data_IF_693069852401
#
_entry.id   IF_693069852401
#
_cell.length_a   1.000
_cell.length_b   1.000
_cell.length_c   1.000
_cell.angle_alpha   90.00
_cell.angle_beta   90.00
_cell.angle_gamma   90.00
#
_symmetry.space_group_name_H-M   'P 1'
#
loop_
_entity.id
_entity.type
_entity.pdbx_description
1 polymer ?
#
# COMPACT_ATOMS: atom_id res chain seq x y z
N UNK A 1 30.44 -3.79 -12.45
CA UNK A 1 30.04 -4.11 -13.64
C UNK A 1 29.82 -3.50 -14.64
N UNK A 2 29.84 -3.07 -15.79
CA UNK A 2 29.73 -2.08 -16.75
C UNK A 2 28.18 -2.61 -17.43
N UNK A 3 27.18 -1.96 -16.85
CA UNK A 3 26.00 -1.87 -17.32
C UNK A 3 25.56 -1.06 -18.53
N UNK A 4 25.24 -1.60 -19.93
CA UNK A 4 24.92 -0.44 -20.95
C UNK A 4 23.77 0.16 -20.63
N UNK A 5 24.29 1.12 -21.08
CA UNK A 5 22.73 2.42 -20.67
C UNK A 5 22.23 3.15 -22.09
N UNK A 6 21.24 3.08 -22.55
CA UNK A 6 20.41 4.17 -23.75
C UNK A 6 19.63 5.29 -23.15
N UNK A 7 19.77 6.74 -23.20
CA UNK A 7 19.39 7.83 -23.07
C UNK A 7 18.54 7.96 -24.53
N UNK A 8 17.09 8.74 -24.26
CA UNK A 8 16.37 8.95 -25.72
C UNK A 8 15.80 7.99 -25.98
N UNK A 9 16.09 7.65 -27.60
CA UNK A 9 15.23 6.95 -28.09
C UNK A 9 16.23 5.09 -27.60
N UNK A 10 14.88 4.14 -28.06
CA UNK A 10 15.38 2.57 -27.24
C UNK A 10 15.60 2.08 -28.54
N UNK A 11 16.86 1.36 -28.68
CA UNK A 11 17.07 -0.06 -29.29
C UNK A 11 16.26 -0.90 -28.92
N UNK A 12 15.39 -0.92 -30.30
CA UNK A 12 13.87 -1.96 -30.26
C UNK A 12 14.62 -3.15 -30.33
N UNK A 13 15.52 -3.74 -31.33
CA UNK A 13 15.98 -5.22 -32.11
C UNK A 13 16.64 -5.50 -30.74
N UNK A 14 17.81 -4.90 -29.48
CA UNK A 14 18.46 -5.02 -28.34
C UNK A 14 16.63 -5.03 -27.56
N UNK A 15 15.96 -4.36 -27.02
CA UNK A 15 15.04 -4.92 -26.32
C UNK A 15 14.30 -6.01 -26.76
N UNK A 16 13.29 -6.10 -27.56
CA UNK A 16 13.40 -7.34 -28.63
C UNK A 16 13.90 -9.09 -28.60
N UNK A 17 15.17 -8.54 -27.93
CA UNK A 17 16.15 -9.49 -27.77
C UNK A 17 16.19 -10.20 -26.09
N UNK A 18 15.78 -9.26 -25.34
CA UNK A 18 15.34 -9.63 -24.08
C UNK A 18 15.29 -10.65 -23.76
N UNK A 19 15.60 -11.96 -22.47
CA UNK A 19 14.72 -12.70 -21.78
C UNK A 19 13.54 -12.19 -20.54
N UNK A 20 13.53 -10.79 -20.38
CA UNK A 20 12.42 -10.45 -19.38
C UNK A 20 13.01 -8.97 -19.57
N UNK A 21 12.01 -7.50 -19.28
CA UNK A 21 11.43 -6.48 -19.35
C UNK A 21 11.14 -6.58 -17.98
N UNK A 22 11.91 -5.40 -17.19
CA UNK A 22 11.66 -4.79 -16.20
C UNK A 22 10.92 -3.50 -15.88
N UNK A 23 9.85 -3.38 -16.62
CA UNK A 23 9.41 -1.73 -16.54
C UNK A 23 9.17 -1.24 -15.39
N UNK A 24 9.49 0.28 -15.05
CA UNK A 24 9.34 1.00 -13.98
C UNK A 24 7.46 1.69 -14.48
N UNK A 25 7.36 2.29 -13.11
CA UNK A 25 5.66 2.36 -13.12
C UNK A 25 5.42 3.62 -13.94
N UNK A 26 6.10 4.14 -14.27
CA UNK A 26 6.26 5.49 -15.11
C UNK A 26 5.80 5.50 -16.59
N UNK A 27 6.19 4.12 -16.70
CA UNK A 27 6.15 3.60 -18.39
C UNK A 27 4.93 3.05 -18.88
N UNK A 28 4.17 3.95 -19.75
CA UNK A 28 3.13 3.23 -19.98
C UNK A 28 3.26 2.20 -20.66
N UNK A 29 1.94 1.37 -21.56
CA UNK A 29 2.09 0.49 -22.55
C UNK A 29 2.27 1.36 -23.70
N UNK A 30 3.75 0.98 -24.07
CA UNK A 30 4.27 1.59 -25.12
C UNK A 30 3.72 0.53 -26.14
N UNK A 31 4.20 0.94 -27.94
CA UNK A 31 3.58 0.03 -29.10
C UNK A 31 4.99 -1.07 -28.70
N UNK A 32 6.19 -0.72 -28.57
CA UNK A 32 7.63 -1.61 -27.90
C UNK A 32 7.36 -2.90 -26.53
N UNK A 33 6.50 -2.48 -25.31
CA UNK A 33 5.76 -3.36 -24.73
C UNK A 33 5.33 -4.15 -25.30
N UNK A 34 4.38 -3.75 -26.03
CA UNK A 34 3.04 -4.57 -26.55
C UNK A 34 4.09 -5.28 -27.41
N UNK A 35 5.02 -5.57 -28.14
CA UNK A 35 5.75 -5.81 -28.97
C UNK A 35 6.47 -7.05 -28.34
N UNK A 36 7.09 -6.49 -27.17
CA UNK A 36 7.60 -7.80 -26.37
C UNK A 36 6.98 -8.44 -25.50
N UNK A 37 5.34 -8.21 -25.12
CA UNK A 37 4.80 -9.73 -24.85
C UNK A 37 4.47 -10.25 -25.73
N UNK A 38 4.12 -9.77 -26.92
CA UNK A 38 3.88 -10.41 -28.05
C UNK A 38 4.76 -11.39 -29.10
N UNK A 39 5.96 -10.99 -28.28
CA UNK A 39 6.90 -12.34 -28.44
C UNK A 39 7.23 -13.01 -27.63
N UNK A 40 6.27 -12.89 -26.38
CA UNK A 40 6.68 -13.94 -25.13
C UNK A 40 7.50 -13.81 -24.46
N UNK A 41 8.38 -12.09 -24.35
CA UNK A 41 9.34 -11.55 -23.32
C UNK A 41 8.32 -11.67 -21.88
N UNK A 42 8.91 -11.53 -21.05
CA UNK A 42 7.93 -11.42 -19.73
C UNK A 42 8.20 -10.06 -19.20
N UNK A 43 7.36 -9.20 -19.08
CA UNK A 43 7.01 -7.83 -18.74
C UNK A 43 6.67 -8.01 -17.27
N UNK A 44 7.34 -7.15 -16.46
CA UNK A 44 7.43 -7.01 -14.84
C UNK A 44 7.46 -5.76 -14.16
N UNK A 45 6.80 -5.59 -13.17
CA UNK A 45 6.88 -4.63 -12.88
C UNK A 45 8.27 -4.63 -11.43
N UNK A 46 8.87 -3.50 -11.08
CA UNK A 46 9.66 -3.52 -10.39
C UNK A 46 9.55 -4.37 -8.62
N UNK A 47 8.20 -4.32 -8.63
CA UNK A 47 7.80 -4.95 -7.05
C UNK A 47 7.47 -6.36 -7.33
N UNK A 48 7.01 -6.88 -8.99
CA UNK A 48 6.89 -8.15 -8.97
C UNK A 48 8.62 -8.86 -9.06
N UNK A 49 9.11 -8.16 -9.33
CA UNK A 49 10.60 -8.64 -9.64
C UNK A 49 11.18 -8.67 -8.69
N UNK A 50 11.49 -7.64 -7.66
CA UNK A 50 12.13 -7.68 -6.14
C UNK A 50 11.36 -8.70 -5.34
N UNK A 51 9.97 -9.40 -5.37
CA UNK A 51 9.22 -9.81 -4.21
C UNK A 51 9.75 -11.69 -4.87
N UNK A 52 10.84 -11.92 -6.22
CA UNK A 52 11.01 -13.03 -6.22
C UNK A 52 11.75 -13.72 -5.46
N UNK A 53 12.77 -12.65 -5.12
CA UNK A 53 14.20 -12.43 -4.24
C UNK A 53 14.07 -12.34 -2.47
N UNK A 54 12.55 -11.78 -2.00
CA UNK A 54 12.50 -11.87 -0.71
C UNK A 54 11.41 -12.55 -0.47
N UNK A 55 12.30 -13.66 1.15
CA UNK A 55 11.47 -14.27 1.54
C UNK A 55 10.23 -14.01 3.00
N UNK A 56 10.68 -12.42 2.92
CA UNK A 56 9.82 -11.87 3.73
C UNK A 56 8.44 -11.37 3.54
N UNK A 57 7.35 -11.31 5.09
CA UNK A 57 5.74 -11.07 4.91
C UNK A 57 5.61 -9.76 4.52
N UNK A 58 4.79 -9.80 2.99
CA UNK A 58 4.41 -8.36 2.77
C UNK A 58 3.20 -7.87 3.06
N UNK A 59 3.21 -7.16 3.61
CA UNK A 59 1.92 -5.75 3.67
C UNK A 59 2.39 -5.26 2.66
N UNK A 60 1.13 -4.81 1.58
CA UNK A 60 0.88 -4.19 0.73
C UNK A 60 -0.60 -3.23 1.05
N UNK A 61 -0.14 -1.68 0.36
CA UNK A 61 -0.96 -1.26 0.97
C UNK A 61 -1.22 0.03 -0.58
N UNK A 62 -2.42 -0.13 -0.66
CA UNK A 62 -3.14 0.80 -2.09
C UNK A 62 -4.10 1.71 -1.73
N UNK A 63 -4.79 2.23 -2.37
CA UNK A 63 -5.99 2.96 -2.69
C UNK A 63 -5.60 4.38 -3.11
N UNK A 64 -6.65 5.54 -3.33
CA UNK A 64 -6.40 6.39 -4.50
C UNK A 64 -5.70 7.53 -3.23
N UNK A 65 -6.42 7.41 -1.80
CA UNK A 65 -5.86 7.98 -1.02
C UNK A 65 -5.03 7.95 0.14
N UNK A 66 -4.69 8.27 1.39
CA UNK A 66 -3.73 7.87 2.74
C UNK A 66 -2.73 6.73 2.40
N UNK A 67 -2.61 6.05 1.35
CA UNK A 67 -1.21 5.39 1.29
C UNK A 67 0.06 5.77 2.38
N UNK A 68 0.34 6.34 2.02
CA UNK A 68 1.61 7.26 2.77
C UNK A 68 2.03 7.36 3.99
N UNK A 69 0.23 7.95 4.69
CA UNK A 69 0.17 7.72 6.08
C UNK A 69 -0.10 6.40 6.73
N UNK A 70 -1.02 5.71 5.83
CA UNK A 70 -1.67 4.25 6.12
C UNK A 70 0.16 3.18 6.06
N UNK A 71 1.20 3.06 5.04
CA UNK A 71 2.31 2.50 5.25
C UNK A 71 3.03 3.42 6.56
N UNK A 72 3.33 4.43 6.36
CA UNK A 72 4.29 4.69 7.27
C UNK A 72 3.86 4.80 8.76
N UNK A 73 2.86 4.28 9.04
CA UNK A 73 2.31 4.34 10.52
C UNK A 73 2.23 3.16 10.75
N UNK A 74 1.99 1.70 9.84
CA UNK A 74 2.18 0.36 9.72
C UNK A 74 3.80 0.08 10.00
N UNK A 75 4.20 0.32 9.16
CA UNK A 75 5.61 0.50 9.66
C UNK A 75 6.02 0.87 11.16
N UNK A 76 5.85 1.93 11.38
CA UNK A 76 5.88 2.46 12.83
C UNK A 76 5.30 1.73 13.38
N UNK A 77 4.46 0.77 13.45
CA UNK A 77 3.66 0.10 14.92
C UNK A 77 4.76 -1.09 14.66
N UNK A 78 5.01 -1.77 13.63
CA UNK A 78 5.84 -2.93 13.41
C UNK A 78 7.24 -3.20 14.21
N UNK A 79 7.71 -1.58 13.74
CA UNK A 79 9.50 -1.34 14.58
C UNK A 79 9.04 -1.19 15.62
N UNK A 80 8.16 -0.43 16.54
CA UNK A 80 8.33 -0.39 17.71
C UNK A 80 7.55 -1.40 18.26
N UNK A 81 7.26 -2.29 17.71
CA UNK A 81 6.83 -3.64 18.31
C UNK A 81 7.94 -4.69 18.01
N UNK A 82 8.83 -4.15 17.62
CA UNK A 82 10.29 -5.22 17.92
C UNK A 82 10.57 -6.03 16.34
N UNK A 83 9.78 -5.85 15.62
CA UNK A 83 10.01 -6.41 14.31
C UNK A 83 10.64 -6.79 13.36
N UNK A 84 11.44 -6.90 12.44
CA UNK A 84 12.67 -6.52 11.69
C UNK A 84 11.58 -6.07 10.37
N UNK A 85 11.52 -4.65 10.19
CA UNK A 85 10.05 -4.68 9.00
C UNK A 85 11.31 -3.57 8.26
N UNK A 86 11.32 -3.30 7.31
CA UNK A 86 11.25 -2.07 6.31
C UNK A 86 10.11 -1.49 5.70
N UNK A 87 9.94 -0.37 5.33
CA UNK A 87 9.38 0.25 4.30
C UNK A 87 9.98 0.70 2.96
N UNK A 88 9.63 0.53 1.92
CA UNK A 88 9.49 0.45 0.39
C UNK A 88 8.24 0.77 -0.03
N UNK A 89 8.77 0.77 -1.45
CA UNK A 89 7.79 0.62 -2.75
C UNK A 89 7.84 2.25 -3.38
N UNK A 90 6.50 2.70 -3.57
CA UNK A 90 5.94 4.50 -4.39
C UNK A 90 6.22 5.33 -3.13
N UNK A 91 7.01 4.96 -1.78
CA UNK A 91 7.58 5.61 -0.92
C UNK A 91 9.16 5.45 -1.02
N UNK A 92 9.72 6.59 -0.82
CA UNK A 92 11.17 6.17 -0.46
C UNK A 92 11.62 6.01 -1.41
N UNK A 93 12.67 4.72 -0.74
CA UNK A 93 13.62 3.74 -1.79
C UNK A 93 12.48 2.75 -2.27
N UNK A 94 12.92 2.40 -3.42
CA UNK A 94 12.20 0.58 -4.20
C UNK A 94 12.40 0.01 -3.49
N UNK A 95 11.72 -1.30 -3.76
CA UNK A 95 11.69 -2.54 -2.86
C UNK A 95 12.92 -3.18 -3.38
N UNK A 96 13.20 -3.75 -4.84
CA UNK A 96 14.73 -3.91 -5.20
C UNK A 96 15.83 -3.03 -4.51
N UNK A 97 15.75 -1.66 -4.06
CA UNK A 97 16.84 -1.20 -3.98
C UNK A 97 16.81 -1.72 -2.30
N UNK A 98 15.91 -1.43 -1.54
CA UNK A 98 16.23 -1.60 -0.22
C UNK A 98 16.43 -2.98 -0.03
N UNK A 99 15.90 -4.33 -0.74
CA UNK A 99 16.27 -5.45 -1.23
C UNK A 99 17.55 -5.86 -1.14
N UNK A 100 18.20 -5.36 -1.95
CA UNK A 100 19.99 -5.40 -2.28
C UNK A 100 20.86 -4.84 -1.12
N UNK A 101 19.93 -4.15 0.07
CA UNK A 101 21.15 -4.10 1.17
C UNK A 101 20.80 -5.61 2.18
N UNK A 102 19.51 -5.68 2.71
CA UNK A 102 19.02 -6.93 3.26
C UNK A 102 18.28 -7.39 3.14
N UNK A 103 17.69 -8.92 3.05
CA UNK A 103 16.02 -8.80 3.44
C UNK A 103 15.23 -8.88 4.82
N UNK A 104 14.61 -8.90 5.03
CA UNK A 104 13.59 -8.66 6.29
C UNK A 104 12.54 -9.39 6.41
N UNK A 105 12.45 -9.69 7.11
CA UNK A 105 10.76 -10.85 7.93
C UNK A 105 9.49 -10.07 7.73
N UNK A 106 9.75 -8.72 7.54
CA UNK A 106 8.41 -8.13 6.99
C UNK A 106 8.56 -6.88 6.36
N UNK A 107 7.81 -6.54 4.99
CA UNK A 107 7.86 -5.68 4.32
C UNK A 107 6.49 -4.78 4.20
N UNK A 108 6.48 -3.85 4.89
CA UNK A 108 5.49 -2.60 4.30
C UNK A 108 5.41 -1.91 2.85
N UNK A 109 4.97 -2.29 2.08
CA UNK A 109 5.00 -1.91 0.70
C UNK A 109 3.58 -0.44 0.27
N UNK A 110 4.04 0.50 -0.14
CA UNK A 110 3.34 1.42 -0.75
C UNK A 110 2.98 0.99 -2.23
N UNK A 111 2.05 0.92 -2.75
CA UNK A 111 1.92 0.07 -4.10
C UNK A 111 1.11 1.94 -4.74
N UNK A 112 1.36 2.12 -5.63
CA UNK A 112 0.46 2.64 -6.54
C UNK A 112 -0.35 1.21 -7.96
N UNK A 113 -1.05 1.87 -8.37
CA UNK A 113 -1.79 1.09 -9.82
C UNK A 113 -0.96 0.69 -10.44
N UNK A 114 -0.01 1.53 -10.91
CA UNK A 114 0.99 0.92 -11.69
C UNK A 114 1.71 0.26 -11.66
N UNK A 115 2.28 0.01 -10.57
CA UNK A 115 2.94 -1.55 -10.05
C UNK A 115 2.12 -2.20 -10.02
N UNK A 116 1.18 -2.51 -9.73
CA UNK A 116 0.08 -3.59 -10.05
C UNK A 116 0.00 -3.78 -11.27
N UNK A 117 0.26 -2.90 -12.10
CA UNK A 117 -0.43 -3.31 -13.43
C UNK A 117 0.19 -4.73 -14.22
N UNK A 118 2.02 -5.06 -13.76
CA UNK A 118 2.64 -5.95 -13.83
C UNK A 118 3.13 -6.87 -12.77
N UNK A 119 2.41 -7.36 -12.16
CA UNK A 119 2.41 -8.47 -11.10
C UNK A 119 1.93 -9.61 -12.09
N UNK A 120 2.46 -10.71 -10.92
CA UNK A 120 2.56 -12.14 -11.77
C UNK A 120 2.32 -12.83 -10.41
N UNK A 121 3.21 -13.07 -9.50
CA UNK A 121 3.20 -14.39 -8.57
C UNK A 121 3.54 -13.69 -7.21
N UNK A 122 3.22 -11.97 -7.30
CA UNK A 122 3.32 -11.26 -6.36
C UNK A 122 1.67 -11.16 -5.06
N UNK A 123 2.39 -12.08 -3.95
CA UNK A 123 1.36 -12.48 -2.70
C UNK A 123 1.62 -11.68 -1.38
N UNK A 124 0.85 -10.40 -1.74
CA UNK A 124 1.01 -9.91 0.01
C UNK A 124 0.06 -11.06 1.32
N UNK A 125 0.79 -11.05 1.93
CA UNK A 125 0.43 -11.71 3.48
C UNK A 125 -0.65 -11.15 3.90
N UNK A 126 -0.46 -9.64 3.93
CA UNK A 126 -1.95 -8.63 4.16
C UNK A 126 -2.15 -7.45 3.26
N UNK A 127 -2.81 -7.38 2.59
CA UNK A 127 -3.61 -6.50 1.04
C UNK A 127 -4.50 -5.60 1.78
N UNK A 128 -4.32 -4.15 1.42
CA UNK A 128 -4.81 -2.95 2.04
C UNK A 128 -5.41 -2.04 0.97
N UNK A 129 -6.83 -1.93 0.78
CA UNK A 129 -7.15 -1.07 0.03
C UNK A 129 -8.11 -0.14 0.20
N UNK A 130 -7.58 0.98 0.45
CA UNK A 130 -8.19 1.96 1.65
C UNK A 130 -9.49 2.95 1.36
N UNK A 131 -9.50 3.34 -0.44
CA UNK A 131 -10.12 3.56 -1.03
C UNK A 131 -10.10 3.38 -2.42
N UNK A 132 -11.05 4.03 -2.94
CA UNK A 132 -11.58 4.10 -4.82
C UNK A 132 -12.02 5.06 -5.11
N UNK A 133 -11.55 6.17 -5.62
CA UNK A 133 -12.30 7.49 -6.60
C UNK A 133 -11.49 7.63 -7.51
N UNK A 134 -11.94 8.55 -8.38
CA UNK A 134 -11.52 8.71 -9.68
C UNK A 134 -9.73 9.82 -10.01
N UNK A 135 -9.17 8.91 -10.07
CA UNK A 135 -7.51 9.42 -10.43
C UNK A 135 -6.81 8.61 -11.19
N UNK A 136 -5.72 9.68 -11.82
CA UNK A 136 -4.98 8.82 -13.18
C UNK A 136 -6.11 8.24 -14.26
N UNK A 137 -7.16 8.72 -14.01
CA UNK A 137 -8.12 8.00 -15.34
C UNK A 137 -7.15 8.17 -16.68
N UNK A 138 -6.50 9.09 -17.01
CA UNK A 138 -6.23 9.62 -18.45
C UNK A 138 -5.19 8.16 -19.07
N UNK A 139 -3.99 6.93 -17.93
CA UNK A 139 -3.74 6.08 -17.95
C UNK A 139 -5.03 5.07 -18.18
N UNK A 140 -6.06 5.12 -17.51
CA UNK A 140 -6.73 3.70 -18.17
C UNK A 140 -7.99 4.26 -19.05
N UNK A 141 -7.69 5.17 -20.32
CA UNK A 141 -8.34 5.17 -20.99
C UNK A 141 -9.71 6.28 -20.54
N UNK A 142 -9.88 6.90 -19.23
CA UNK A 142 -11.00 7.26 -18.67
C UNK A 142 -11.79 6.55 -17.85
N UNK A 143 -11.22 5.23 -18.14
CA UNK A 143 -12.26 4.03 -17.38
C UNK A 143 -11.77 4.03 -16.08
N UNK A 144 -13.32 4.10 -14.85
CA UNK A 144 -12.86 3.98 -13.77
C UNK A 144 -12.87 2.24 -13.21
N UNK A 145 -13.55 1.19 -14.20
CA UNK A 145 -13.38 -0.09 -14.07
C UNK A 145 -12.28 -0.63 -14.01
N UNK A 146 -10.95 -0.12 -14.92
CA UNK A 146 -9.83 -0.49 -15.21
C UNK A 146 -8.77 -0.05 -14.24
N UNK A 147 -8.83 1.08 -14.11
CA UNK A 147 -8.35 1.97 -12.29
C UNK A 147 -8.55 1.05 -11.15
N UNK A 148 -9.83 0.40 -11.05
CA UNK A 148 -10.48 -0.39 -10.06
C UNK A 148 -9.59 -1.81 -10.05
N UNK A 149 -9.93 -2.33 -11.42
CA UNK A 149 -9.13 -3.94 -11.60
C UNK A 149 -7.59 -3.80 -11.72
N UNK A 150 -6.78 -2.61 -12.09
CA UNK A 150 -5.63 -2.57 -11.62
C UNK A 150 -5.10 -2.47 -10.71
N UNK A 151 -6.22 -2.12 -9.12
CA UNK A 151 -5.25 -2.22 -7.74
C UNK A 151 -5.71 -3.48 -7.20
N UNK A 152 -7.28 -4.08 -7.75
CA UNK A 152 -7.59 -5.11 -6.98
C UNK A 152 -6.58 -6.39 -7.30
N UNK A 153 -5.84 -6.13 -8.40
CA UNK A 153 -4.50 -7.32 -8.80
C UNK A 153 -3.86 -7.35 -7.45
N UNK A 154 -3.41 -6.64 -6.36
CA UNK A 154 -3.08 -6.68 -5.05
C UNK A 154 -3.45 -7.90 -4.40
N UNK A 155 -4.78 -8.45 -5.07
CA UNK A 155 -5.63 -9.62 -4.15
C UNK A 155 -5.45 -10.73 -4.97
N UNK A 156 -4.42 -10.43 -6.14
CA UNK A 156 -4.96 -12.03 -7.32
C UNK A 156 -4.32 -13.14 -6.88
N UNK A 157 -3.48 -13.37 -6.15
CA UNK A 157 -2.28 -14.34 -5.87
C UNK A 157 -3.03 -14.85 -4.41
N UNK A 158 -3.75 -13.93 -3.36
CA UNK A 158 -4.14 -14.10 -2.45
C UNK A 158 -4.79 -15.65 -2.60
N UNK A 159 -4.27 -16.20 -0.93
CA UNK A 159 -5.20 -17.34 -0.76
C UNK A 159 -6.09 -17.18 0.75
N UNK A 160 -6.60 -18.76 0.80
CA UNK A 160 -7.32 -18.20 2.30
C UNK A 160 -6.60 -18.09 3.68
N UNK A 161 -5.05 -18.22 3.27
CA UNK A 161 -3.99 -18.08 4.68
C UNK A 161 -3.86 -16.59 4.34
N UNK A 162 -3.96 -15.76 3.51
CA UNK A 162 -3.96 -14.26 3.74
C UNK A 162 -5.14 -13.38 4.17
N UNK A 163 -4.95 -12.26 4.41
CA UNK A 163 -5.79 -11.25 4.48
C UNK A 163 -6.11 -9.99 3.88
N UNK A 164 -7.33 -9.44 3.68
CA UNK A 164 -7.62 -7.98 2.98
C UNK A 164 -8.36 -7.53 3.54
N UNK A 165 -8.32 -6.43 3.64
CA UNK A 165 -8.36 -5.23 4.64
C UNK A 165 -8.80 -3.93 3.92
N UNK A 166 -10.10 -3.82 4.00
CA UNK A 166 -11.01 -2.91 2.76
C UNK A 166 -12.09 -2.22 3.99
N UNK A 167 -12.28 -0.91 3.29
CA UNK A 167 -13.25 0.41 3.45
C UNK A 167 -14.24 -0.24 3.49
N UNK A 168 -15.51 -1.10 4.12
CA UNK A 168 -16.87 -0.88 3.83
C UNK A 168 -17.68 -0.28 3.28
N UNK A 169 -17.68 0.77 3.11
CA UNK A 169 -18.63 1.94 2.05
C UNK A 169 -18.08 2.02 1.04
N UNK A 170 -17.06 1.25 0.49
CA UNK A 170 -16.70 1.72 -1.08
C UNK A 170 -17.44 0.90 -2.18
N UNK A 171 -17.93 1.27 -2.78
CA UNK A 171 -18.78 0.51 -3.76
C UNK A 171 -17.87 0.04 -4.73
N UNK A 172 -17.34 0.44 -5.07
CA UNK A 172 -16.40 -0.18 -6.39
C UNK A 172 -15.34 -1.73 -5.26
N UNK A 173 -15.36 -1.64 -4.27
CA UNK A 173 -14.39 -2.69 -3.37
C UNK A 173 -15.42 -3.64 -2.88
N UNK A 174 -16.99 -3.26 -2.69
CA UNK A 174 -17.97 -4.52 -2.67
C UNK A 174 -18.64 -5.02 -4.02
N UNK A 175 -18.68 -5.05 -4.71
CA UNK A 175 -18.82 -5.49 -6.20
C UNK A 175 -17.57 -6.18 -6.12
N UNK A 176 -16.60 -6.14 -6.04
CA UNK A 176 -15.56 -7.10 -6.34
C UNK A 176 -14.90 -7.94 -5.40
N UNK A 177 -15.54 -8.28 -3.88
CA UNK A 177 -15.29 -8.78 -3.03
C UNK A 177 -15.78 -10.27 -3.27
N UNK A 178 -16.14 -10.42 -4.58
CA UNK A 178 -16.72 -11.96 -4.42
C UNK A 178 -15.87 -12.78 -5.17
N UNK A 179 -14.74 -12.12 -5.82
CA UNK A 179 -13.20 -12.35 -6.33
C UNK A 179 -11.93 -12.79 -5.49
N UNK A 180 -12.20 -12.03 -4.01
CA UNK A 180 -11.17 -12.10 -3.33
C UNK A 180 -11.44 -13.66 -2.39
N UNK A 181 -10.13 -14.30 -2.38
CA UNK A 181 -9.87 -15.61 -1.73
C UNK A 181 -9.83 -15.18 -0.39
N UNK A 182 -8.88 -14.11 -0.14
CA UNK A 182 -7.88 -13.85 1.43
C UNK A 182 -9.52 -13.69 2.13
N UNK A 183 -9.28 -13.64 3.16
CA UNK A 183 -10.13 -13.42 4.34
C UNK A 183 -10.11 -11.90 4.79
N UNK A 184 -11.52 -11.66 4.58
CA UNK A 184 -11.48 -10.07 4.26
C UNK A 184 -12.07 -9.44 5.94
N UNK A 185 -11.18 -8.53 6.03
CA UNK A 185 -11.79 -7.67 6.84
C UNK A 185 -12.18 -6.08 6.82
N UNK A 186 -13.05 -5.94 7.16
CA UNK A 186 -13.91 -4.35 7.03
C UNK A 186 -13.17 -3.41 7.92
N UNK A 187 -13.15 -2.59 7.81
CA UNK A 187 -12.90 -1.42 8.46
C UNK A 187 -13.63 -0.32 8.05
N UNK A 188 -14.44 0.37 8.99
CA UNK A 188 -15.25 1.60 8.46
C UNK A 188 -16.08 2.41 9.61
N UNK A 189 -17.61 2.50 9.64
CA UNK A 189 -18.39 3.46 10.38
C UNK A 189 -19.35 1.68 10.55
N UNK A 190 -19.39 0.70 10.49
CA UNK A 190 -20.56 0.06 10.51
C UNK A 190 -19.71 -1.19 11.48
N UNK A 191 -20.16 -0.76 12.48
CA UNK A 191 -20.04 -2.22 13.95
C UNK A 191 -19.67 -3.40 13.03
N UNK A 192 -18.56 -4.10 13.25
CA UNK A 192 -17.91 -5.28 12.57
C UNK A 192 -17.64 -6.26 14.02
N UNK A 193 -18.04 -7.83 13.55
CA UNK A 193 -17.57 -8.42 14.50
C UNK A 193 -16.45 -8.74 14.54
N UNK A 194 -15.51 -9.26 13.33
CA UNK A 194 -14.25 -9.05 12.91
C UNK A 194 -13.99 -7.33 11.85
N UNK A 195 -12.84 -6.85 12.43
CA UNK A 195 -12.54 -5.70 11.44
C UNK A 195 -12.48 -4.58 12.47
N UNK A 196 -12.56 -3.46 11.70
CA UNK A 196 -12.36 -2.24 12.64
C UNK A 196 -13.45 -1.01 12.23
N UNK A 197 -14.23 -0.02 13.49
CA UNK A 197 -15.09 0.59 13.25
C UNK A 197 -15.05 1.57 14.09
N UNK A 198 -15.80 2.62 13.63
CA UNK A 198 -15.77 4.02 14.65
C UNK A 198 -17.09 4.18 15.08
N UNK A 199 -17.66 4.46 16.21
CA UNK A 199 -18.62 5.10 16.56
C UNK A 199 -18.60 5.53 18.33
N UNK A 200 -19.62 6.56 18.45
CA UNK A 200 -19.55 7.66 19.32
C UNK A 200 -18.14 8.19 19.99
N UNK A 201 -17.37 8.36 18.79
CA UNK A 201 -15.98 8.96 18.83
C UNK A 201 -15.05 8.31 19.38
N UNK A 202 -15.16 6.89 19.16
CA UNK A 202 -14.33 5.83 19.21
C UNK A 202 -13.82 4.75 18.32
N UNK A 203 -12.99 4.63 18.18
CA UNK A 203 -12.31 3.56 17.20
C UNK A 203 -12.22 2.18 18.19
N UNK A 204 -13.14 0.85 17.41
CA UNK A 204 -12.55 -0.20 17.74
C UNK A 204 -12.41 -1.27 16.60
N UNK A 205 -11.28 -2.13 17.49
CA UNK A 205 -10.03 -2.81 16.92
C UNK A 205 -10.66 -4.39 16.64
N UNK A 206 -11.93 -5.33 16.48
CA UNK A 206 -11.51 -6.43 16.98
C UNK A 206 -11.31 -7.94 15.60
N UNK A 207 -10.03 -8.59 16.41
CA UNK A 207 -9.21 -9.13 15.72
C UNK A 207 -8.89 -10.28 16.37
N UNK A 208 -9.05 -11.21 16.26
CA UNK A 208 -8.67 -12.84 16.89
C UNK A 208 -8.91 -12.95 17.81
N UNK A 209 -10.51 -12.77 18.26
CA UNK A 209 -11.30 -12.48 19.87
C UNK A 209 -10.42 -11.43 20.70
N UNK A 210 -9.77 -10.59 19.94
CA UNK A 210 -9.21 -9.32 20.83
C UNK A 210 -10.14 -8.60 20.73
N UNK A 211 -10.11 -7.30 21.11
CA UNK A 211 -10.58 -5.83 21.45
C UNK A 211 -9.76 -4.87 22.04
N UNK A 212 -9.76 -4.19 21.16
CA UNK A 212 -9.10 -2.77 21.25
C UNK A 212 -10.26 -1.27 21.07
N UNK A 213 -10.07 -0.38 22.32
CA UNK A 213 -11.13 0.71 22.08
C UNK A 213 -10.16 1.94 22.36
N UNK A 214 -10.00 2.97 21.32
CA UNK A 214 -9.63 4.37 21.61
C UNK A 214 -10.30 5.51 21.48
N UNK A 215 -10.78 6.49 22.12
CA UNK A 215 -11.20 7.70 21.51
C UNK A 215 -10.50 8.18 20.32
N UNK A 216 -11.16 9.23 19.30
CA UNK A 216 -10.49 9.63 18.22
C UNK A 216 -9.52 10.38 18.92
N UNK A 217 -10.08 11.68 19.73
CA UNK A 217 -8.88 12.77 20.72
C UNK A 217 -7.54 11.79 20.86
N UNK A 218 -7.26 10.55 21.25
CA UNK A 218 -6.53 10.19 21.55
C UNK A 218 -5.29 9.61 20.74
N UNK A 219 -5.89 10.02 19.23
CA UNK A 219 -5.16 9.80 17.90
C UNK A 219 -4.60 10.99 17.99
N UNK A 220 -3.28 10.71 17.56
CA UNK A 220 -2.01 11.70 16.97
C UNK A 220 -2.45 12.07 15.53
N UNK A 221 -2.96 11.27 14.45
CA UNK A 221 -3.79 11.54 13.19
C UNK A 221 -5.14 12.30 13.56
N UNK A 222 -5.43 13.21 13.69
CA UNK A 222 -6.50 14.07 13.68
C UNK A 222 -7.48 13.59 11.92
N UNK A 223 -8.42 13.95 12.30
CA UNK A 223 -9.63 14.11 10.97
C UNK A 223 -10.14 12.61 10.60
N UNK A 224 -11.48 12.78 9.74
CA UNK A 224 -12.06 11.55 9.92
C UNK A 224 -11.16 10.67 8.70
N UNK A 225 -10.18 10.85 7.77
CA UNK A 225 -9.65 10.40 6.66
C UNK A 225 -8.28 9.62 7.49
N UNK A 226 -7.80 10.07 9.02
CA UNK A 226 -6.96 9.97 9.20
C UNK A 226 -7.11 8.72 10.57
N UNK A 227 -8.47 8.71 10.95
CA UNK A 227 -8.94 7.88 11.53
C UNK A 227 -9.17 6.50 10.99
N UNK A 228 -9.34 6.25 9.64
CA UNK A 228 -9.55 5.20 8.58
C UNK A 228 -8.34 4.50 8.74
N UNK A 229 -7.65 5.56 8.38
CA UNK A 229 -5.75 5.25 7.80
C UNK A 229 -5.25 4.67 9.64
N UNK A 230 -5.77 4.97 10.40
CA UNK A 230 -5.41 4.77 11.91
C UNK A 230 -5.96 3.34 12.36
N UNK A 231 -7.42 2.87 11.61
CA UNK A 231 -7.89 1.77 12.00
C UNK A 231 -7.20 0.93 10.81
N UNK A 232 -6.77 1.07 9.65
CA UNK A 232 -6.46 -0.39 8.85
C UNK A 232 -5.15 -0.58 9.35
N UNK A 233 -4.68 0.60 9.61
CA UNK A 233 -2.83 0.56 10.34
C UNK A 233 -3.11 -0.32 11.62
N UNK A 234 -4.10 -0.62 12.79
CA UNK A 234 -4.40 -1.15 14.07
C UNK A 234 -4.58 -2.49 13.40
N UNK A 235 -5.51 -2.50 12.29
CA UNK A 235 -5.99 -4.03 12.12
C UNK A 235 -4.76 -4.94 11.99
N UNK A 236 -4.14 -4.31 10.77
CA UNK A 236 -2.78 -4.97 10.03
C UNK A 236 -1.93 -5.54 11.21
N UNK A 237 -2.11 -4.45 12.44
CA UNK A 237 -0.60 -4.42 13.64
C UNK A 237 -1.39 -5.89 14.19
N UNK A 238 -2.80 -5.93 14.46
CA UNK A 238 -3.70 -7.02 15.55
C UNK A 238 -3.72 -8.04 14.55
N UNK A 239 -3.41 -8.20 13.35
CA UNK A 239 -3.56 -9.40 12.82
C UNK A 239 -2.02 -10.59 12.71
N UNK A 240 -0.89 -9.27 13.04
CA UNK A 240 0.33 -9.87 12.86
C UNK A 240 0.20 -10.09 14.73
N UNK A 241 -0.26 -10.17 15.65
CA UNK A 241 -0.60 -10.44 16.74
C UNK A 241 0.17 -9.30 17.92
N UNK A 242 0.52 -8.23 17.47
CA UNK A 242 0.75 -6.88 18.15
C UNK A 242 -0.22 -6.70 19.18
N UNK A 243 0.05 -6.82 20.34
CA UNK A 243 -0.19 -5.97 21.87
C UNK A 243 -1.50 -5.18 21.70
N UNK A 244 -2.39 -4.87 22.51
CA UNK A 244 -2.96 -3.92 22.08
C UNK A 244 -2.50 -2.06 22.80
N UNK A 245 -1.51 -2.17 23.66
CA UNK A 245 -0.96 -1.15 24.30
C UNK A 245 0.08 -0.93 23.35
N UNK A 246 0.76 -1.69 22.62
CA UNK A 246 1.37 -1.03 21.84
C UNK A 246 1.01 -0.85 20.16
N UNK A 247 -0.13 -1.15 19.99
CA UNK A 247 -1.11 -0.41 19.29
C UNK A 247 -1.57 1.43 19.37
N UNK A 248 -1.85 0.73 21.00
CA UNK A 248 -2.81 2.30 21.00
C UNK A 248 -1.36 3.40 21.32
N UNK A 249 -0.35 3.27 22.11
CA UNK A 249 0.38 3.85 22.13
C UNK A 249 1.17 4.56 20.70
N UNK A 250 1.64 3.85 19.77
CA UNK A 250 1.81 4.07 18.54
C UNK A 250 0.89 4.94 17.80
N UNK A 251 -0.73 4.47 17.62
CA UNK A 251 -1.25 5.44 17.23
C UNK A 251 -1.57 6.95 17.94
N UNK A 252 -1.36 6.85 18.86
CA UNK A 252 -1.51 8.37 19.95
C UNK A 252 0.02 8.89 19.56
N UNK A 253 1.28 7.95 19.58
CA UNK A 253 2.38 8.95 19.29
C UNK A 253 3.05 9.45 18.08
N UNK A 254 1.98 9.10 17.09
CA UNK A 254 2.96 9.38 15.76
C UNK A 254 3.22 10.35 15.08
N UNK A 255 3.93 10.63 15.19
CA UNK A 255 4.43 11.95 14.56
C UNK A 255 4.43 12.39 12.98
N UNK A 256 3.72 13.47 12.52
CA UNK A 256 3.36 13.83 11.25
C UNK A 256 4.42 13.09 10.09
N UNK A 257 3.90 12.56 8.96
CA UNK A 257 5.66 12.35 8.43
C UNK A 257 5.73 13.51 7.12
N UNK A 258 7.06 13.97 7.74
CA UNK A 258 7.74 15.06 7.18
C UNK A 258 7.02 15.39 4.94
N UNK A 259 6.75 16.13 5.34
CA UNK A 259 6.15 16.84 3.78
C UNK A 259 4.80 17.20 3.17
N UNK A 260 3.80 16.35 4.75
CA UNK A 260 2.53 16.54 4.78
C UNK A 260 1.80 17.19 5.90
N UNK A 261 1.46 18.40 5.67
CA UNK A 261 1.12 19.41 6.70
C UNK A 261 1.61 19.38 7.47
N UNK A 262 2.84 19.56 7.47
CA UNK A 262 4.07 20.05 8.60
C UNK A 262 4.03 20.91 8.72
N UNK A 263 3.95 21.40 10.20
CA UNK A 263 4.47 22.97 10.40
C UNK A 263 5.48 23.15 10.56
N UNK A 264 6.36 24.16 9.94
CA UNK A 264 7.34 24.65 9.17
C UNK A 264 8.03 25.60 10.49
N UNK A 265 7.13 26.67 10.82
CA UNK A 265 7.33 27.20 11.43
C UNK A 265 6.37 28.36 11.63
N UNK A 266 6.09 29.57 13.25
CA UNK A 266 4.98 30.45 12.57
C UNK A 266 5.60 31.77 13.28
N UNK A 267 5.62 32.98 12.03
CA UNK A 267 6.03 33.92 12.27
C UNK A 267 5.37 34.89 12.33
N UNK A 268 4.79 35.80 13.41
CA UNK A 268 3.71 36.92 13.31
C UNK A 268 2.66 36.34 13.26
N UNK A 269 2.01 35.12 13.81
CA UNK A 269 1.02 34.77 13.98
C UNK A 269 0.12 34.01 12.44
N UNK A 270 1.14 34.06 11.61
CA UNK A 270 1.13 33.08 10.11
C UNK A 270 1.70 31.72 10.76
N UNK A 271 1.50 30.78 10.35
CA UNK A 271 1.47 29.15 9.97
C UNK A 271 1.95 29.12 9.03
N UNK A 272 3.06 28.41 9.09
CA UNK A 272 3.79 27.89 7.85
C UNK A 272 3.50 26.24 7.64
N UNK A 273 2.95 26.10 6.74
CA UNK A 273 3.47 24.39 6.53
C UNK A 273 3.43 23.75 5.44
N UNK A 274 4.11 22.98 5.37
CA UNK A 274 5.00 22.41 4.10
C UNK A 274 3.86 20.92 4.02
N UNK A 275 2.95 20.92 2.40
CA UNK A 275 2.66 20.23 2.40
C UNK A 275 2.11 19.82 0.81
N UNK A 276 3.60 19.57 0.60
CA UNK A 276 4.26 19.33 -0.88
C UNK A 276 3.98 17.95 -1.80
N UNK A 277 3.37 17.09 -0.47
CA UNK A 277 2.85 15.81 -0.78
C UNK A 277 1.38 15.77 -1.07
N UNK A 278 0.89 16.50 -0.99
CA UNK A 278 -0.72 16.93 -1.50
C UNK A 278 -1.34 16.07 -2.21
#
# INVERSE_FOLDING_TARGET
>A
AGLEWEQGEHNEEKILSANLLIKSPGIPETKLVTKARAKGIEVLSEIEFASRFSEGRIIAITGTNGKTTTASLTYYILKSAGFDVALAGNIGESFARRLTHSDRDYWVLELSSFQLDDIHHFKPHIAMILNLSPDHLDRYGGDMEQYVASKMRITENQTHEDYFVYWEKDEWLKKNLKNVKAIKIPFGDQIQEEGAYVTNKEINININRGHLTMTIHELALQGKHNCYNSMASGVAAKLLGITNEIVRDCLADFEKIEHRLEPVLSVYGVDYINDSKA
#
